data_IF_114314741928
#
_entry.id   IF_114314741928
#
_cell.length_a   1.000
_cell.length_b   1.000
_cell.length_c   1.000
_cell.angle_alpha   90.00
_cell.angle_beta   90.00
_cell.angle_gamma   90.00
#
_symmetry.space_group_name_H-M   'P 1'
#
loop_
_entity.id
_entity.type
_entity.pdbx_description
1 polymer ?
#
# COMPACT_ATOMS: atom_id res chain seq x y z
N UNK A 1 -3.17 -0.02 -44.19
CA UNK A 1 -2.20 0.84 -43.65
C UNK A 1 -2.38 1.95 -42.73
N UNK A 2 -2.69 0.50 -41.25
CA UNK A 2 -2.71 0.99 -40.00
C UNK A 2 -1.71 1.66 -39.51
N UNK A 3 -1.41 3.29 -38.90
CA UNK A 3 -0.15 3.73 -38.13
C UNK A 3 -0.53 3.74 -36.78
N UNK A 4 0.12 2.44 -36.09
CA UNK A 4 0.70 2.52 -35.00
C UNK A 4 0.65 3.86 -34.29
N UNK A 5 -0.17 3.97 -33.29
CA UNK A 5 0.20 5.01 -31.98
C UNK A 5 0.99 4.83 -31.63
N UNK A 6 1.93 6.14 -31.44
CA UNK A 6 3.23 6.15 -30.62
C UNK A 6 2.68 6.06 -28.68
N UNK A 7 1.51 5.97 -28.91
CA UNK A 7 1.45 6.21 -27.31
C UNK A 7 1.78 4.66 -26.41
N UNK A 8 2.12 3.99 -26.87
CA UNK A 8 2.60 2.28 -26.01
C UNK A 8 4.00 2.94 -25.53
N UNK A 9 4.71 3.92 -25.85
CA UNK A 9 5.75 3.87 -25.37
C UNK A 9 6.06 4.75 -24.22
N UNK A 10 5.31 5.32 -24.06
CA UNK A 10 5.08 7.15 -23.31
C UNK A 10 4.55 6.66 -21.37
N UNK A 11 3.79 5.35 -21.52
CA UNK A 11 3.38 5.14 -20.55
C UNK A 11 3.85 4.80 -18.88
N UNK A 12 5.17 4.94 -18.94
CA UNK A 12 6.18 4.64 -17.49
C UNK A 12 6.62 6.11 -17.29
N UNK A 13 6.16 7.28 -17.16
CA UNK A 13 6.13 8.15 -16.33
C UNK A 13 5.70 7.71 -14.96
N UNK A 14 6.88 7.49 -13.92
CA UNK A 14 6.66 7.26 -12.23
C UNK A 14 5.59 8.63 -11.97
N UNK A 15 4.49 8.22 -12.14
CA UNK A 15 3.49 9.10 -11.20
C UNK A 15 3.99 8.83 -9.62
N UNK A 16 4.95 9.78 -9.67
CA UNK A 16 5.24 10.39 -8.53
C UNK A 16 3.47 10.51 -7.48
N UNK A 17 3.77 10.24 -6.26
CA UNK A 17 2.45 11.09 -5.27
C UNK A 17 3.32 12.21 -4.92
N UNK A 18 1.62 12.87 -5.12
CA UNK A 18 1.95 14.39 -4.60
C UNK A 18 1.63 15.21 -3.41
N UNK A 19 0.93 13.45 -2.51
CA UNK A 19 0.31 13.79 -0.65
C UNK A 19 0.80 11.86 -0.74
N UNK A 20 1.61 12.73 0.89
CA UNK A 20 1.69 10.95 1.47
C UNK A 20 0.49 10.43 2.00
N UNK A 21 0.39 9.12 1.83
CA UNK A 21 -0.07 8.04 1.89
C UNK A 21 -0.63 7.78 2.93
N UNK A 22 -0.10 8.19 3.96
CA UNK A 22 -0.29 8.05 5.59
C UNK A 22 -0.97 9.52 6.71
N UNK A 23 -0.24 10.42 6.16
CA UNK A 23 -0.75 11.57 6.68
C UNK A 23 -1.38 12.67 5.99
N UNK A 24 -1.18 12.36 4.55
CA UNK A 24 -2.20 13.51 3.33
C UNK A 24 -1.20 15.06 3.10
N UNK A 25 -0.27 15.52 3.63
CA UNK A 25 0.85 16.32 3.67
C UNK A 25 1.24 15.82 2.28
N UNK A 26 1.80 17.61 1.18
CA UNK A 26 1.79 17.69 0.18
C UNK A 26 3.63 16.94 0.27
N UNK A 27 3.89 16.47 -0.81
CA UNK A 27 5.37 15.85 -1.09
C UNK A 27 5.92 16.66 -1.68
N UNK A 28 6.92 17.24 -1.51
CA UNK A 28 8.04 18.42 -2.05
C UNK A 28 8.98 17.85 -2.39
N UNK A 29 9.70 16.59 -2.16
CA UNK A 29 11.13 16.43 -2.40
C UNK A 29 10.31 14.95 -3.36
N UNK A 30 11.54 14.98 -4.48
CA UNK A 30 11.17 13.96 -5.83
C UNK A 30 11.27 12.43 -4.98
N UNK A 31 12.36 12.58 -3.86
CA UNK A 31 12.15 11.18 -3.07
C UNK A 31 11.01 10.74 -2.17
N UNK A 32 10.60 11.85 -1.36
CA UNK A 32 9.03 11.53 -0.98
C UNK A 32 7.92 11.41 -2.04
N UNK A 33 8.31 12.17 -2.98
CA UNK A 33 7.20 11.39 -4.37
C UNK A 33 7.18 10.09 -4.96
N UNK A 34 8.62 9.89 -5.16
CA UNK A 34 8.55 8.58 -5.39
C UNK A 34 7.99 7.29 -4.34
N UNK A 35 8.80 7.76 -3.43
CA UNK A 35 8.25 6.53 -2.04
C UNK A 35 6.40 6.69 -1.86
N UNK A 36 6.08 7.73 -1.92
CA UNK A 36 4.63 7.86 -1.70
C UNK A 36 4.40 8.28 0.17
N UNK A 37 5.98 8.44 0.76
CA UNK A 37 5.66 8.93 2.23
C UNK A 37 6.69 10.30 1.92
N UNK A 38 6.61 10.97 3.28
CA UNK A 38 7.17 12.17 3.95
C UNK A 38 8.35 10.80 5.11
N UNK A 39 9.30 11.94 4.96
CA UNK A 39 10.58 10.83 5.86
C UNK A 39 9.74 10.54 7.43
N UNK A 40 9.23 11.12 7.99
CA UNK A 40 9.18 11.29 9.35
C UNK A 40 7.84 9.65 9.52
N UNK A 41 6.76 9.97 8.27
CA UNK A 41 5.86 8.97 8.41
C UNK A 41 6.31 7.89 7.55
N UNK A 42 7.85 7.84 6.81
CA UNK A 42 7.88 6.43 6.77
C UNK A 42 8.38 5.92 7.47
N UNK A 43 9.88 6.28 8.37
CA UNK A 43 10.10 6.15 9.70
C UNK A 43 9.22 5.33 10.90
N UNK A 44 7.66 6.10 10.56
CA UNK A 44 6.78 5.16 11.85
C UNK A 44 6.27 4.21 11.19
N UNK A 45 6.36 4.06 9.61
CA UNK A 45 5.73 2.71 9.17
C UNK A 45 6.44 1.85 9.06
N UNK A 46 7.84 1.56 9.21
CA UNK A 46 8.66 1.06 9.40
C UNK A 46 9.06 0.31 10.54
N UNK A 47 8.35 1.34 11.21
CA UNK A 47 9.02 1.07 13.17
C UNK A 47 7.95 0.03 13.32
N UNK A 48 6.48 0.46 12.69
CA UNK A 48 5.20 -0.29 13.12
C UNK A 48 5.72 -1.66 12.34
N UNK A 49 5.83 -1.73 10.78
CA UNK A 49 6.11 -2.89 10.42
C UNK A 49 7.10 -4.02 10.84
N UNK A 50 8.20 -3.67 11.53
CA UNK A 50 9.02 -4.43 12.08
C UNK A 50 8.45 -4.80 13.54
N UNK A 51 7.38 -3.74 14.14
CA UNK A 51 6.67 -4.52 15.55
C UNK A 51 6.11 -5.99 15.04
N UNK A 52 5.48 -5.61 13.90
CA UNK A 52 4.65 -6.79 13.39
C UNK A 52 5.33 -7.97 13.39
N UNK A 53 6.67 -8.00 12.66
CA UNK A 53 7.49 -8.86 12.44
C UNK A 53 7.92 -9.66 13.64
N UNK A 54 8.12 -8.56 14.37
CA UNK A 54 8.83 -9.52 15.85
C UNK A 54 7.60 -9.84 16.63
N UNK A 55 6.21 -9.76 16.63
CA UNK A 55 4.94 -9.87 17.68
C UNK A 55 5.14 -11.31 17.47
N UNK A 56 5.39 -12.09 16.36
CA UNK A 56 4.71 -13.20 15.69
C UNK A 56 3.67 -13.94 15.69
N UNK A 57 2.54 -12.44 15.57
CA UNK A 57 1.30 -12.57 15.47
C UNK A 57 0.83 -12.99 13.86
N UNK A 58 1.61 -12.86 12.65
CA UNK A 58 1.40 -13.94 11.61
C UNK A 58 2.93 -13.83 11.29
N UNK A 59 2.48 -15.15 9.92
CA UNK A 59 3.64 -15.36 9.13
C UNK A 59 4.38 -14.47 8.41
N UNK A 60 5.81 -14.88 9.20
CA UNK A 60 6.87 -13.88 8.33
C UNK A 60 6.42 -13.62 7.07
N UNK A 61 6.29 -14.15 5.90
CA UNK A 61 5.63 -13.88 4.73
C UNK A 61 4.75 -13.38 4.07
N UNK A 62 3.85 -12.95 5.25
CA UNK A 62 2.62 -12.49 5.16
C UNK A 62 2.84 -11.15 5.32
N UNK A 63 3.90 -11.00 6.46
CA UNK A 63 4.36 -9.72 7.06
C UNK A 63 5.16 -9.25 6.24
N UNK A 64 6.23 -9.67 5.18
CA UNK A 64 6.91 -9.15 4.07
C UNK A 64 5.98 -8.87 2.94
N UNK A 65 4.46 -9.58 2.49
CA UNK A 65 4.21 -9.15 1.30
C UNK A 65 3.18 -7.90 1.98
N UNK A 66 2.97 -7.66 3.17
CA UNK A 66 2.32 -6.70 3.84
C UNK A 66 3.55 -5.45 3.51
N UNK A 67 4.74 -5.27 3.72
CA UNK A 67 5.48 -4.28 3.62
C UNK A 67 5.79 -3.91 2.23
N UNK A 68 5.87 -5.17 1.10
CA UNK A 68 6.18 -5.14 -0.16
C UNK A 68 5.22 -4.28 -0.60
N UNK A 69 3.65 -4.49 -0.52
CA UNK A 69 2.79 -3.81 -0.68
C UNK A 69 2.74 -2.21 -0.30
N UNK A 70 3.01 -2.04 0.61
CA UNK A 70 3.13 -0.65 1.49
C UNK A 70 4.21 0.27 0.65
N UNK A 71 5.36 -0.27 0.36
CA UNK A 71 6.85 0.27 -0.30
C UNK A 71 6.41 0.56 -1.70
N UNK A 72 5.77 -0.20 -2.51
CA UNK A 72 5.04 -0.06 -3.92
C UNK A 72 3.94 0.72 -3.88
N UNK A 73 3.14 1.77 -2.78
CA UNK A 73 2.51 2.31 -2.99
C UNK A 73 0.85 1.73 -3.07
N UNK A 74 0.76 0.56 -2.92
CA UNK A 74 -0.24 -0.59 -3.38
C UNK A 74 -1.37 -0.18 -2.17
N UNK A 75 -1.18 0.75 -1.18
CA UNK A 75 -2.35 0.88 -0.18
C UNK A 75 -2.37 2.40 -0.44
N UNK A 76 -3.69 2.76 -0.92
CA UNK A 76 -4.18 4.32 -1.15
C UNK A 76 -5.36 4.75 0.49
N UNK A 77 -4.60 5.51 0.78
CA UNK A 77 -6.61 5.77 1.58
C UNK A 77 -7.51 6.68 0.73
N UNK A 78 -8.63 5.75 1.68
CA UNK A 78 -10.55 5.73 1.38
C UNK A 78 -10.88 7.20 1.86
N UNK A 79 -10.51 6.82 3.60
CA UNK A 79 -11.56 7.56 4.78
C UNK A 79 -10.76 7.17 5.80
N UNK A 80 -10.16 8.70 6.01
CA UNK A 80 -9.20 9.12 6.91
C UNK A 80 -8.25 7.90 7.31
N UNK A 81 -7.73 7.55 8.28
CA UNK A 81 -6.50 6.40 8.63
C UNK A 81 -7.40 4.86 8.47
N UNK A 82 -8.31 4.83 8.32
CA UNK A 82 -9.65 3.52 8.79
C UNK A 82 -9.57 2.83 7.14
N UNK A 83 -9.82 2.98 6.48
CA UNK A 83 -10.18 2.39 5.24
C UNK A 83 -9.06 3.15 4.17
N UNK A 84 -8.57 1.61 3.47
CA UNK A 84 -8.13 1.97 2.49
C UNK A 84 -8.54 1.34 1.54
N UNK A 85 -8.00 1.66 0.00
CA UNK A 85 -7.77 0.83 -1.19
C UNK A 85 -6.58 -0.05 -1.66
N UNK A 86 -6.66 -1.10 -1.97
CA UNK A 86 -5.44 -1.66 -2.30
C UNK A 86 -5.53 -2.36 -3.64
N UNK A 87 -4.42 -1.80 -4.87
CA UNK A 87 -4.82 -2.40 -6.20
C UNK A 87 -3.61 -3.97 -5.95
N UNK A 88 -4.29 -4.70 -6.60
CA UNK A 88 -3.57 -6.06 -6.82
C UNK A 88 -2.69 -6.13 -7.43
N UNK A 89 -1.69 -7.55 -7.71
CA UNK A 89 -0.57 -7.48 -8.06
C UNK A 89 -1.01 -7.33 -9.99
N UNK A 90 -2.01 -7.43 -10.15
CA UNK A 90 -2.77 -7.67 -11.87
C UNK A 90 -3.12 -6.06 -12.42
N UNK A 91 -2.70 -5.04 -11.60
CA UNK A 91 -2.54 -3.91 -11.56
C UNK A 91 -4.30 -2.98 -11.88
N UNK A 92 -5.27 -3.75 -12.34
CA UNK A 92 -6.71 -3.85 -12.16
C UNK A 92 -7.81 -3.75 -11.19
N UNK A 93 -7.55 -4.68 -10.18
CA UNK A 93 -8.49 -5.51 -9.36
C UNK A 93 -8.01 -4.56 -7.67
N UNK A 94 -9.33 -4.03 -7.56
CA UNK A 94 -8.97 -3.03 -6.34
C UNK A 94 -9.61 -3.48 -5.19
N UNK A 95 -9.46 -4.12 -3.92
CA UNK A 95 -10.31 -4.63 -2.77
C UNK A 95 -9.99 -3.05 -1.74
N UNK A 96 -11.38 -2.95 -0.66
CA UNK A 96 -11.25 -2.56 0.18
C UNK A 96 -10.79 -2.79 1.69
N UNK A 97 -9.69 -2.37 2.24
CA UNK A 97 -9.08 -2.98 3.46
C UNK A 97 -9.32 -2.24 4.69
N UNK A 98 -9.64 -2.61 5.60
CA UNK A 98 -9.30 -1.86 6.96
C UNK A 98 -8.85 -3.04 8.04
N UNK A 99 -8.04 -2.40 9.27
CA UNK A 99 -7.39 -3.67 9.81
C UNK A 99 -8.19 -5.03 10.47
N UNK A 100 -9.63 -4.65 10.50
CA UNK A 100 -10.83 -5.80 10.66
C UNK A 100 -10.81 -6.43 9.43
N UNK A 101 -11.06 -6.05 8.71
CA UNK A 101 -12.03 -6.31 7.33
C UNK A 101 -11.13 -5.93 6.22
N UNK A 102 -11.56 -7.18 5.19
CA UNK A 102 -10.64 -7.07 3.74
C UNK A 102 -11.52 -7.54 2.43
N UNK A 103 -11.76 -6.73 1.40
CA UNK A 103 -12.63 -7.45 0.29
C UNK A 103 -12.32 -8.41 -0.81
N UNK A 104 -10.81 -8.39 -0.24
CA UNK A 104 -10.68 -9.35 -1.02
C UNK A 104 -10.52 -10.91 -0.98
N UNK A 105 -10.48 -11.78 -1.69
CA UNK A 105 -11.29 -13.12 -1.76
C UNK A 105 -10.54 -13.80 -0.25
N UNK A 106 -9.63 -13.77 0.22
CA UNK A 106 -9.25 -14.62 1.48
C UNK A 106 -9.66 -13.39 2.69
N UNK A 107 -9.50 -12.35 2.60
CA UNK A 107 -10.93 -11.47 3.54
C UNK A 107 -12.23 -12.03 3.78
N UNK A 108 -12.76 -12.42 2.34
CA UNK A 108 -14.40 -12.10 2.56
C UNK A 108 -14.40 -14.50 2.89
N UNK A 109 -13.48 -14.63 3.02
CA UNK A 109 -13.28 -16.55 3.12
C UNK A 109 -13.36 -16.37 5.05
N UNK A 110 -12.58 -14.98 5.66
CA UNK A 110 -12.55 -15.28 7.00
C UNK A 110 -11.93 -16.60 7.62
N UNK A 111 -10.64 -17.09 6.78
CA UNK A 111 -10.18 -18.49 7.74
C UNK A 111 -8.85 -18.11 8.15
N UNK A 112 -8.17 -16.91 7.37
CA UNK A 112 -6.70 -16.34 7.60
C UNK A 112 -6.68 -14.86 7.30
N UNK A 113 -5.84 -14.05 8.52
CA UNK A 113 -5.51 -13.08 8.26
C UNK A 113 -4.87 -12.75 7.29
N UNK A 114 -5.38 -12.15 5.79
CA UNK A 114 -4.80 -11.52 4.45
C UNK A 114 -3.85 -11.10 4.86
N UNK A 115 -2.65 -10.13 3.95
CA UNK A 115 -1.62 -9.25 3.86
C UNK A 115 -2.00 -8.12 3.78
N UNK A 116 -3.13 -7.84 3.14
CA UNK A 116 -4.08 -6.94 3.18
C UNK A 116 -4.42 -5.92 4.29
N UNK A 117 -5.04 -6.86 5.49
CA UNK A 117 -5.21 -6.32 6.71
C UNK A 117 -4.24 -6.11 7.55
N UNK A 118 -3.04 -6.72 7.42
CA UNK A 118 -1.69 -6.72 8.03
C UNK A 118 -0.99 -5.52 7.37
N UNK A 119 -0.95 -4.63 6.52
CA UNK A 119 -0.74 -3.76 5.37
C UNK A 119 -1.39 -2.73 6.38
N UNK A 120 -2.70 -2.75 6.26
CA UNK A 120 -3.71 -1.73 7.04
C UNK A 120 -3.31 -1.53 8.82
N UNK A 121 -2.61 -2.79 9.17
CA UNK A 121 -2.75 -2.66 10.62
C UNK A 121 -1.77 -2.15 10.65
N UNK A 122 -0.32 -2.18 9.76
CA UNK A 122 0.75 -1.36 9.84
C UNK A 122 0.88 0.22 9.72
N UNK A 123 0.07 0.35 8.60
CA UNK A 123 -0.42 1.69 8.38
C UNK A 123 -1.33 2.59 9.63
N UNK A 124 -2.00 1.93 10.51
CA UNK A 124 -2.84 2.56 11.56
C UNK A 124 -2.30 2.49 12.41
N UNK A 125 -1.02 1.76 13.07
CA UNK A 125 -0.66 2.03 13.76
C UNK A 125 0.83 2.88 14.07
N UNK A 126 1.10 3.30 12.62
CA UNK A 126 2.21 3.95 12.73
C UNK A 126 1.72 5.66 12.94
#
# INVERSE_FOLDING_TARGET
MRTTRPQEAEMQRTAGHTHCLRCDRVLRSARSAALGYGPTCLRKVKAAALAHAQTGSHKPAQVAKATELIEMGGLVRLRARRVFQVVASDGITTYKTAPQACTCPAGLRGQHTCYHRIAAQIVAAA
#
